data_IF_388869316833
#
_entry.id   IF_388869316833
#
_cell.length_a   1.000
_cell.length_b   1.000
_cell.length_c   1.000
_cell.angle_alpha   90.00
_cell.angle_beta   90.00
_cell.angle_gamma   90.00
#
_symmetry.space_group_name_H-M   'P 1'
#
loop_
_entity.id
_entity.type
_entity.pdbx_description
1 polymer ?
#
# COMPACT_ATOMS: atom_id res chain seq x y z
N UNK A 1 -13.26 -0.41 6.44
CA UNK A 1 -11.72 -0.98 6.68
C UNK A 1 -11.15 -0.74 5.05
N UNK A 2 -10.30 0.25 4.96
CA UNK A 2 -9.63 0.27 3.70
C UNK A 2 -8.92 -1.18 3.07
N UNK A 3 -8.86 -1.59 1.75
CA UNK A 3 -8.21 -2.68 1.10
C UNK A 3 -7.24 -2.66 0.71
N UNK A 4 -6.27 -3.04 1.12
CA UNK A 4 -4.70 -2.93 0.44
C UNK A 4 -3.87 -3.82 -0.51
N UNK A 5 -3.01 -3.44 -1.42
CA UNK A 5 -2.40 -4.38 -2.34
C UNK A 5 -0.77 -4.04 -2.06
N UNK A 6 -0.61 -4.80 -1.44
CA UNK A 6 1.14 -4.81 -0.79
C UNK A 6 1.60 -5.51 -2.18
N UNK A 7 3.11 -4.44 -2.18
CA UNK A 7 3.72 -4.14 -3.05
C UNK A 7 4.75 -5.55 -3.12
N UNK A 8 5.22 -6.11 -4.64
CA UNK A 8 5.91 -7.35 -3.88
C UNK A 8 7.30 -7.46 -3.52
N UNK A 9 7.97 -6.36 -2.86
CA UNK A 9 9.04 -6.73 -1.99
C UNK A 9 8.39 -7.19 -0.34
N UNK A 10 7.36 -6.97 -0.30
CA UNK A 10 6.56 -7.44 1.19
C UNK A 10 5.28 -9.01 0.93
N UNK A 11 5.96 -9.60 1.87
CA UNK A 11 5.64 -11.08 1.79
C UNK A 11 4.37 -11.55 1.56
N UNK A 12 3.54 -12.52 0.83
CA UNK A 12 2.12 -13.11 1.09
C UNK A 12 1.77 -13.27 2.72
N UNK A 13 2.81 -13.96 2.85
CA UNK A 13 2.48 -13.97 4.65
C UNK A 13 1.96 -12.59 5.81
N UNK A 14 2.64 -11.74 5.54
CA UNK A 14 2.19 -10.47 5.02
C UNK A 14 0.08 -10.14 5.50
N UNK A 15 0.18 -10.76 4.00
CA UNK A 15 -1.21 -10.25 4.01
C UNK A 15 -2.10 -11.12 4.50
N UNK A 16 -1.75 -12.22 4.67
CA UNK A 16 -2.46 -13.51 5.50
C UNK A 16 -2.21 -12.79 6.71
N UNK A 17 -1.77 -12.73 7.21
CA UNK A 17 -1.54 -12.16 8.92
C UNK A 17 -2.71 -10.91 8.88
N UNK A 18 -2.34 -10.37 7.77
CA UNK A 18 -3.51 -8.92 7.88
C UNK A 18 -4.82 -9.07 7.96
N UNK A 19 -5.27 -10.29 6.91
CA UNK A 19 -6.42 -10.84 6.74
C UNK A 19 -6.75 -11.71 8.41
N UNK A 20 -6.10 -12.01 9.15
CA UNK A 20 -6.28 -12.61 10.38
C UNK A 20 -6.46 -11.46 11.39
N UNK A 21 -6.27 -10.42 10.98
CA UNK A 21 -6.39 -9.04 11.72
C UNK A 21 -8.05 -8.43 11.30
N UNK A 22 -8.98 -8.61 10.56
CA UNK A 22 -9.55 -8.19 9.75
C UNK A 22 -9.16 -6.87 8.42
N UNK A 23 -7.99 -7.14 8.23
CA UNK A 23 -7.49 -5.86 7.41
C UNK A 23 -7.57 -7.16 5.64
N UNK A 24 -8.32 -6.58 4.75
CA UNK A 24 -8.44 -6.96 3.60
C UNK A 24 -7.02 -6.68 3.19
N UNK A 25 -6.50 -7.76 2.76
CA UNK A 25 -5.27 -7.44 1.84
C UNK A 25 -4.65 -8.26 0.74
N UNK A 26 -4.33 -8.09 -0.22
CA UNK A 26 -3.52 -9.17 -1.14
C UNK A 26 -2.36 -8.81 -1.32
N UNK A 27 -1.64 -9.97 -1.80
CA UNK A 27 0.10 -9.62 -2.19
C UNK A 27 0.07 -9.82 -3.26
N UNK A 28 1.01 -8.79 -3.86
CA UNK A 28 1.59 -8.94 -5.42
C UNK A 28 2.09 -10.12 -6.13
N UNK A 29 3.30 -9.96 -4.91
CA UNK A 29 4.27 -11.64 -4.71
C UNK A 29 3.19 -12.54 -5.05
N UNK A 30 3.85 -13.60 -5.74
CA UNK A 30 3.23 -14.50 -6.58
C UNK A 30 2.14 -14.77 -6.77
N UNK A 31 1.39 -13.37 -7.51
CA UNK A 31 0.43 -13.42 -8.14
C UNK A 31 0.34 -12.70 -9.27
N UNK A 32 -0.41 -12.76 -10.77
CA UNK A 32 -0.27 -12.57 -11.94
C UNK A 32 0.30 -10.96 -12.20
N UNK A 33 -0.01 -10.23 -10.71
CA UNK A 33 0.46 -8.61 -10.74
C UNK A 33 1.67 -8.51 -10.63
N UNK A 34 2.69 -9.41 -10.12
CA UNK A 34 4.13 -9.58 -10.11
C UNK A 34 4.70 -8.65 -11.57
N UNK A 35 4.18 -9.15 -12.18
CA UNK A 35 4.45 -8.97 -13.67
C UNK A 35 4.55 -7.61 -14.25
N UNK A 36 3.53 -6.70 -13.65
CA UNK A 36 3.13 -5.16 -14.02
C UNK A 36 4.59 -4.47 -14.02
N UNK A 37 4.54 -3.71 -14.80
CA UNK A 37 4.88 -2.15 -14.11
C UNK A 37 4.45 -1.41 -13.14
N UNK A 38 5.46 -0.85 -12.27
CA UNK A 38 4.68 0.63 -11.67
C UNK A 38 3.52 1.42 -11.87
N UNK A 39 3.66 1.77 -12.78
CA UNK A 39 2.63 2.28 -14.03
C UNK A 39 1.56 1.77 -13.89
N UNK A 40 1.31 0.74 -14.53
CA UNK A 40 0.50 -0.43 -14.89
C UNK A 40 0.05 -1.17 -13.10
N UNK A 41 0.53 -1.09 -12.41
CA UNK A 41 -0.26 -1.79 -11.34
C UNK A 41 -0.49 -0.59 -10.13
N UNK A 42 -0.27 0.60 -10.27
CA UNK A 42 -0.88 1.93 -9.89
C UNK A 42 -2.16 1.89 -10.54
N UNK A 43 -2.52 2.00 -11.62
CA UNK A 43 -3.87 2.16 -12.21
C UNK A 43 -4.47 0.83 -11.93
N UNK A 44 -4.35 -0.45 -11.75
CA UNK A 44 -4.99 -1.77 -11.08
C UNK A 44 -5.40 -1.66 -9.81
N UNK A 45 -4.50 -0.84 -9.13
CA UNK A 45 -4.48 -0.57 -7.58
C UNK A 45 -5.91 0.51 -7.65
N UNK A 46 -6.22 1.60 -8.17
CA UNK A 46 -7.02 2.18 -8.98
C UNK A 46 -8.82 1.53 -8.86
N UNK A 47 -8.74 0.69 -10.20
CA UNK A 47 -9.18 -0.44 -10.36
C UNK A 47 -10.02 -1.00 -9.42
N UNK A 48 -9.16 -1.80 -8.55
CA UNK A 48 -9.14 -2.79 -7.70
C UNK A 48 -10.11 -1.73 -6.40
N UNK A 49 -9.61 -0.48 -6.28
CA UNK A 49 -10.08 0.14 -5.22
C UNK A 49 -9.37 0.14 -3.70
N UNK A 50 -7.73 -0.10 -4.34
CA UNK A 50 -7.45 -0.90 -2.92
C UNK A 50 -6.13 0.57 -2.94
N UNK A 51 -5.49 0.43 -1.75
CA UNK A 51 -4.24 1.09 -1.04
C UNK A 51 -2.85 0.51 -1.31
N UNK A 52 -2.11 1.04 -2.17
CA UNK A 52 -1.11 0.20 -2.48
C UNK A 52 0.01 0.56 -1.28
N UNK A 53 0.51 -0.49 -0.39
CA UNK A 53 1.80 -0.50 0.69
C UNK A 53 2.85 -0.98 0.12
N UNK A 54 4.05 0.18 0.47
CA UNK A 54 4.94 -0.19 -0.14
C UNK A 54 6.30 0.06 0.85
N UNK A 55 7.24 -0.08 0.59
CA UNK A 55 8.50 0.35 1.42
C UNK A 55 8.95 1.75 0.48
N UNK A 56 9.74 2.64 1.39
CA UNK A 56 9.83 4.15 1.15
C UNK A 56 10.39 3.93 -0.40
N UNK A 57 9.93 4.20 -1.61
CA UNK A 57 10.17 4.55 -3.01
C UNK A 57 10.14 5.75 -3.13
N UNK A 58 10.80 6.34 -3.67
CA UNK A 58 10.87 7.89 -4.66
C UNK A 58 10.04 7.67 -5.37
N UNK A 59 10.08 6.63 -6.66
CA UNK A 59 9.69 6.73 -7.80
C UNK A 59 8.26 6.53 -7.80
N UNK A 60 7.35 6.04 -6.79
CA UNK A 60 6.02 6.22 -6.50
C UNK A 60 5.37 7.78 -6.37
N UNK A 61 6.48 8.31 -5.76
CA UNK A 61 5.87 9.67 -5.71
C UNK A 61 5.66 10.55 -7.09
N UNK A 62 6.83 10.21 -8.04
CA UNK A 62 6.02 10.45 -9.47
C UNK A 62 5.35 9.66 -10.01
N UNK A 63 5.32 8.70 -9.69
CA UNK A 63 3.91 7.89 -10.41
C UNK A 63 2.38 8.47 -9.88
N UNK A 64 2.36 8.77 -8.45
CA UNK A 64 1.46 9.42 -8.05
C UNK A 64 0.88 10.96 -8.68
N UNK A 65 1.94 11.68 -8.72
CA UNK A 65 2.15 12.73 -9.77
C UNK A 65 1.38 12.80 -10.88
N UNK A 66 2.29 11.45 -11.69
CA UNK A 66 1.87 11.24 -13.26
C UNK A 66 0.50 10.71 -13.33
N UNK A 67 0.57 9.90 -13.03
CA UNK A 67 -1.39 9.26 -12.79
C UNK A 67 -2.10 10.18 -12.59
N UNK A 68 -2.21 11.44 -11.63
CA UNK A 68 -3.13 12.11 -11.51
C UNK A 68 -3.22 13.41 -12.66
N UNK A 69 -2.34 13.85 -12.99
CA UNK A 69 -2.06 14.45 -14.10
C UNK A 69 -2.77 13.74 -15.41
N UNK A 70 -2.27 12.54 -15.59
CA UNK A 70 -3.00 12.01 -16.64
C UNK A 70 -4.61 11.24 -16.95
N UNK A 71 -5.23 11.05 -15.65
CA UNK A 71 -6.31 10.95 -15.10
C UNK A 71 -7.25 11.64 -14.00
N UNK A 72 -7.23 13.21 -14.72
CA UNK A 72 -7.57 14.62 -13.77
C UNK A 72 -9.19 13.61 -13.02
N UNK A 73 -10.06 13.06 -13.96
CA UNK A 73 -11.13 12.86 -13.55
C UNK A 73 -11.62 11.51 -13.11
N UNK A 74 -10.43 10.77 -12.22
CA UNK A 74 -10.13 9.44 -11.53
C UNK A 74 -9.74 9.82 -10.55
N UNK A 75 -10.33 9.36 -9.21
CA UNK A 75 -9.87 8.96 -8.04
C UNK A 75 -8.34 8.49 -8.13
N UNK A 76 -7.36 9.02 -7.25
CA UNK A 76 -5.64 8.57 -7.08
C UNK A 76 -5.61 7.49 -5.91
N UNK A 77 -5.43 6.26 -6.24
CA UNK A 77 -5.36 5.70 -5.49
C UNK A 77 -4.10 5.60 -4.38
N UNK A 78 -4.67 5.46 -3.17
CA UNK A 78 -3.59 5.52 -2.40
C UNK A 78 -2.66 4.84 -2.17
N UNK A 79 -1.53 5.39 -1.33
CA UNK A 79 -0.04 4.64 -0.91
C UNK A 79 0.45 5.21 0.19
N UNK A 80 1.01 3.85 0.82
CA UNK A 80 1.03 3.85 2.09
C UNK A 80 2.80 3.65 1.94
N UNK A 81 3.11 4.58 2.62
CA UNK A 81 5.18 4.10 2.80
C UNK A 81 5.31 3.83 4.10
N UNK A 82 6.17 2.53 3.95
CA UNK A 82 6.80 2.21 4.65
C UNK A 82 8.15 2.60 4.86
N UNK A 83 9.01 2.86 6.16
CA UNK A 83 10.68 3.38 6.06
C UNK A 83 11.38 2.30 6.61
N UNK A 84 12.09 1.75 5.48
CA UNK A 84 12.59 0.83 5.65
C UNK A 84 13.84 0.47 6.03
N UNK A 85 14.28 1.79 6.78
CA UNK A 85 15.28 1.89 7.42
C UNK A 85 15.02 1.39 8.93
N UNK A 86 13.71 1.31 9.38
CA UNK A 86 13.32 1.25 10.72
C UNK A 86 12.73 -0.26 11.09
N UNK A 87 11.94 -0.60 9.80
CA UNK A 87 11.05 -1.91 9.68
C UNK A 87 12.06 -3.06 8.64
N UNK A 88 11.87 -4.26 9.00
CA UNK A 88 12.73 -4.81 7.91
C UNK A 88 11.16 -5.96 7.42
N UNK A 89 11.81 -6.03 5.89
CA UNK A 89 9.86 -7.14 5.45
C UNK A 89 10.27 -8.61 6.21
N UNK A 90 11.15 -9.08 6.64
CA UNK A 90 10.61 -10.13 7.18
C UNK A 90 10.16 -9.96 8.97
N UNK A 91 9.82 -8.71 9.65
CA UNK A 91 9.21 -8.71 10.67
C UNK A 91 8.27 -8.49 10.54
N UNK A 92 7.16 -9.63 9.85
CA UNK A 92 5.75 -9.79 9.69
C UNK A 92 4.69 -9.20 10.62
N UNK A 93 5.17 -10.03 11.94
CA UNK A 93 4.05 -9.15 13.01
C UNK A 93 4.09 -7.92 13.19
N UNK A 94 5.18 -7.35 13.44
CA UNK A 94 5.41 -5.88 13.55
C UNK A 94 4.76 -5.22 12.37
N UNK A 95 4.90 -5.53 11.27
CA UNK A 95 4.84 -4.83 9.47
C UNK A 95 2.88 -4.78 9.78
N UNK A 96 2.37 -6.09 10.38
CA UNK A 96 0.79 -6.32 10.23
C UNK A 96 0.17 -5.97 11.45
N UNK A 97 0.87 -5.02 12.50
CA UNK A 97 0.31 -4.45 13.64
C UNK A 97 0.73 -2.74 13.23
N UNK A 98 1.92 -2.23 12.78
CA UNK A 98 2.18 -0.82 12.00
C UNK A 98 0.73 -0.58 11.00
N UNK A 99 0.40 -1.82 9.58
CA UNK A 99 -0.15 -1.21 8.97
C UNK A 99 -1.58 -1.21 9.23
N UNK A 100 -2.03 -2.03 10.26
CA UNK A 100 -3.57 -2.60 10.99
C UNK A 100 -3.79 -0.71 11.65
N UNK A 101 -2.76 -0.50 12.18
CA UNK A 101 -3.13 0.55 12.87
C UNK A 101 -2.98 2.06 12.11
N UNK A 102 -2.43 1.82 10.65
CA UNK A 102 -2.38 2.64 9.93
C UNK A 102 -4.09 2.52 8.93
N UNK A 103 -4.94 1.65 8.86
CA UNK A 103 -5.85 1.13 7.92
C UNK A 103 -6.95 1.54 8.98
N UNK A 104 -6.77 1.65 10.78
CA UNK A 104 -7.94 2.06 11.46
C UNK A 104 -7.66 3.74 11.26
N UNK A 105 -6.92 4.38 11.42
CA UNK A 105 -6.54 5.83 10.82
C UNK A 105 -7.49 6.22 9.83
N UNK A 106 -7.22 5.62 8.57
CA UNK A 106 -7.86 5.57 7.23
C UNK A 106 -8.97 5.57 7.43
N UNK A 107 -9.41 4.56 8.11
CA UNK A 107 -10.54 4.13 8.21
C UNK A 107 -11.38 5.47 9.59
N UNK A 108 -11.53 6.06 9.96
CA UNK A 108 -11.48 6.56 10.98
C UNK A 108 -11.56 7.99 10.46
N UNK A 109 -11.23 8.37 9.17
CA UNK A 109 -11.12 9.71 8.71
C UNK A 109 -10.00 10.66 9.11
N UNK A 110 -8.86 9.91 10.12
CA UNK A 110 -7.94 10.47 10.71
C UNK A 110 -6.31 10.31 9.63
N UNK A 111 -6.87 9.83 8.76
CA UNK A 111 -5.25 9.82 7.87
C UNK A 111 -5.88 9.82 6.33
N UNK A 112 -4.93 10.57 5.76
CA UNK A 112 -5.63 10.74 3.72
C UNK A 112 -4.25 9.71 3.34
N UNK A 113 -4.06 8.82 2.57
CA UNK A 113 -3.40 8.17 1.86
C UNK A 113 -3.11 8.34 0.22
N UNK A 114 -4.29 9.73 0.03
CA UNK A 114 -4.24 10.11 -1.46
C UNK A 114 -2.83 10.69 -0.84
N UNK A 115 -1.60 10.80 -2.30
CA UNK A 115 -0.95 11.71 -2.10
C UNK A 115 0.64 10.98 -1.48
N UNK A 116 0.64 9.78 -0.86
CA UNK A 116 1.27 9.03 -0.22
C UNK A 116 0.82 9.76 1.35
N UNK A 117 1.08 8.61 2.03
CA UNK A 117 1.02 8.72 3.63
C UNK A 117 2.50 7.70 4.22
N UNK A 118 3.12 8.55 4.93
CA UNK A 118 4.04 7.82 5.58
C UNK A 118 3.80 7.41 6.71
N UNK A 119 4.08 6.10 7.19
CA UNK A 119 3.64 5.68 8.70
C UNK A 119 4.75 5.82 9.53
N UNK A 120 4.27 6.29 10.51
CA UNK A 120 5.37 7.13 12.00
C UNK A 120 5.55 5.97 12.47
N UNK A 121 6.85 5.71 12.97
CA UNK A 121 7.38 4.76 14.12
C UNK A 121 7.78 4.77 15.18
N UNK A 122 7.63 5.92 15.38
CA UNK A 122 8.53 6.76 16.62
C UNK A 122 9.62 7.68 16.20
#
# INVERSE_FOLDING_TARGET
MPKLLLDEHLSPNLAEALMKRGVDAIAVAGSPLATLLDEELFAKAADLGRIIVTFNNPDFVAEITAFAAANPNRQVPGVIFIPGKKIRASEISRLAAVIEEVARRIDRGEADPRYGLWVDLG
#
